data_IF_102727377561
#
_entry.id   IF_102727377561
#
_cell.length_a   1.000
_cell.length_b   1.000
_cell.length_c   1.000
_cell.angle_alpha   90.00
_cell.angle_beta   90.00
_cell.angle_gamma   90.00
#
_symmetry.space_group_name_H-M   'P 1'
#
loop_
_entity.id
_entity.type
_entity.pdbx_description
1 polymer ?
#
# COMPACT_ATOMS: atom_id res chain seq x y z
N UNK A 1 0.71 23.81 -8.82
CA UNK A 1 -0.39 22.90 -10.27
C UNK A 1 0.39 21.76 -9.54
N UNK A 2 -0.96 20.83 -8.70
CA UNK A 2 -0.29 19.55 -8.94
C UNK A 2 -0.77 18.30 -9.97
N UNK A 3 0.27 17.66 -10.76
CA UNK A 3 0.62 16.59 -11.66
C UNK A 3 -0.12 15.56 -11.32
N UNK A 4 -1.10 14.88 -11.95
CA UNK A 4 -1.68 13.65 -11.43
C UNK A 4 -1.64 13.04 -12.51
N UNK A 5 -1.72 11.33 -12.53
CA UNK A 5 -1.81 10.35 -12.82
C UNK A 5 -2.62 9.04 -12.69
N UNK A 6 -3.46 8.49 -13.48
CA UNK A 6 -4.29 7.76 -12.42
C UNK A 6 -4.05 6.52 -13.27
N UNK A 7 -4.09 5.43 -12.70
CA UNK A 7 -3.70 3.62 -13.27
C UNK A 7 -4.88 2.91 -12.22
N UNK A 8 -5.03 2.09 -13.17
CA UNK A 8 -6.07 0.67 -12.44
C UNK A 8 -5.04 -0.18 -11.81
N UNK A 9 -5.39 -0.96 -10.31
CA UNK A 9 -5.28 -2.06 -10.37
C UNK A 9 -6.10 -2.57 -10.91
N UNK A 10 -6.09 -3.89 -11.79
CA UNK A 10 -7.26 -4.68 -12.23
C UNK A 10 -8.14 -5.68 -10.54
N UNK A 11 -9.18 -5.91 -10.81
CA UNK A 11 -10.06 -6.30 -9.79
C UNK A 11 -9.83 -7.69 -9.81
N UNK A 12 -9.04 -8.72 -10.89
CA UNK A 12 -8.37 -9.88 -10.48
C UNK A 12 -7.30 -9.78 -9.36
N UNK A 13 -6.76 -8.52 -9.50
CA UNK A 13 -5.34 -8.82 -8.89
C UNK A 13 -5.56 -8.27 -7.47
N UNK A 14 -6.51 -7.28 -7.51
CA UNK A 14 -7.32 -7.21 -6.03
C UNK A 14 -7.50 -7.97 -5.27
N UNK A 15 -8.45 -8.69 -5.96
CA UNK A 15 -8.98 -10.50 -5.26
C UNK A 15 -7.97 -11.18 -4.67
N UNK A 16 -6.88 -11.31 -5.99
CA UNK A 16 -5.69 -12.43 -5.41
C UNK A 16 -4.96 -11.46 -3.92
N UNK A 17 -4.83 -9.98 -4.15
CA UNK A 17 -4.11 -9.62 -3.17
C UNK A 17 -5.19 -9.62 -1.73
N UNK A 18 -6.31 -9.50 -1.79
CA UNK A 18 -7.17 -9.49 -0.63
C UNK A 18 -7.50 -10.91 -0.20
N UNK A 19 -7.53 -11.78 -0.64
CA UNK A 19 -7.44 -13.07 -0.42
C UNK A 19 -6.02 -13.93 0.38
N UNK A 20 -5.25 -13.08 -0.10
CA UNK A 20 -3.82 -13.44 0.97
C UNK A 20 -3.82 -12.62 1.93
N UNK A 21 -4.15 -11.02 2.01
CA UNK A 21 -4.49 -10.65 3.32
C UNK A 21 -5.33 -11.32 4.32
N UNK A 22 -6.06 -11.76 3.41
CA UNK A 22 -7.22 -12.68 4.35
C UNK A 22 -6.45 -13.91 5.20
N UNK A 23 -5.48 -14.45 4.38
CA UNK A 23 -5.32 -15.93 5.19
C UNK A 23 -3.88 -15.48 5.53
N UNK A 24 -2.92 -14.45 5.63
CA UNK A 24 -1.91 -14.33 6.61
C UNK A 24 -2.56 -13.53 7.93
N UNK A 25 -3.67 -13.05 7.63
CA UNK A 25 -4.52 -12.47 8.87
C UNK A 25 -5.08 -13.83 9.76
N UNK A 26 -5.58 -14.59 9.13
CA UNK A 26 -6.27 -15.81 9.35
C UNK A 26 -5.91 -17.57 10.02
N UNK A 27 -4.35 -17.33 9.16
CA UNK A 27 -3.59 -18.77 9.49
C UNK A 27 -2.28 -18.69 9.31
N UNK A 28 -1.18 -17.60 9.76
CA UNK A 28 -0.08 -17.28 8.82
C UNK A 28 0.02 -16.30 10.02
N UNK A 29 2.03 -16.12 10.33
CA UNK A 29 3.02 -15.52 10.88
C UNK A 29 1.81 -14.47 12.04
N UNK A 30 1.20 -13.88 10.95
CA UNK A 30 0.17 -12.24 11.58
C UNK A 30 -0.58 -13.18 12.78
N UNK A 31 -1.33 -14.32 12.51
CA UNK A 31 -2.26 -15.14 13.03
C UNK A 31 -1.38 -14.94 14.79
N UNK A 32 -0.49 -15.71 14.47
CA UNK A 32 0.92 -16.17 15.74
C UNK A 32 1.10 -15.12 16.44
N UNK A 33 1.50 -13.81 15.75
CA UNK A 33 1.77 -12.45 16.60
C UNK A 33 0.45 -12.04 17.51
N UNK A 34 -0.46 -11.84 16.46
CA UNK A 34 -1.72 -11.85 16.98
C UNK A 34 -2.42 -12.59 18.21
N UNK A 35 -2.02 -13.67 18.41
CA UNK A 35 -2.12 -14.75 20.06
C UNK A 35 -1.36 -14.19 20.76
N UNK A 36 0.31 -13.83 20.62
CA UNK A 36 0.93 -13.92 21.42
C UNK A 36 0.72 -12.30 21.73
N UNK A 37 0.81 -11.17 21.12
CA UNK A 37 0.05 -10.06 21.77
C UNK A 37 -0.99 -9.79 22.67
N UNK A 38 -2.23 -11.04 22.12
CA UNK A 38 -3.17 -11.31 22.91
C UNK A 38 -2.62 -11.47 24.32
N UNK A 39 -2.33 -12.42 24.44
CA UNK A 39 -1.71 -13.02 25.47
C UNK A 39 -0.84 -12.68 26.58
N UNK A 40 -0.12 -11.22 25.92
CA UNK A 40 0.83 -10.52 26.84
C UNK A 40 -0.13 -9.75 27.15
N UNK A 41 -1.08 -9.21 26.81
CA UNK A 41 -2.04 -7.52 27.28
C UNK A 41 -2.78 -8.29 28.69
N UNK A 42 -3.22 -10.02 28.22
CA UNK A 42 -4.11 -10.41 29.28
C UNK A 42 -2.61 -10.28 30.54
N UNK A 43 -1.46 -10.75 30.23
CA UNK A 43 -0.72 -10.62 31.22
C UNK A 43 -0.33 -9.30 31.95
N UNK A 44 -0.84 -8.80 31.07
CA UNK A 44 -0.57 -7.00 31.48
C UNK A 44 -2.17 -6.40 32.18
N UNK A 45 -3.00 -7.43 32.75
CA UNK A 45 -4.25 -7.18 32.82
C UNK A 45 -4.85 -5.75 31.87
N UNK A 46 -4.90 -5.54 30.74
CA UNK A 46 -5.37 -4.44 29.69
C UNK A 46 -7.36 -5.20 29.51
N UNK A 47 -7.68 -4.01 30.00
CA UNK A 47 -9.17 -3.97 29.55
C UNK A 47 -9.53 -5.31 28.32
N UNK A 48 -10.46 -5.79 28.01
CA UNK A 48 -11.02 -6.44 26.67
C UNK A 48 -11.11 -6.07 26.02
N UNK A 49 -11.64 -4.64 25.95
CA UNK A 49 -12.40 -3.34 25.15
C UNK A 49 -11.32 -2.75 24.84
N UNK A 50 -10.16 -2.19 25.56
CA UNK A 50 -8.81 -1.54 24.97
C UNK A 50 -8.03 -2.45 24.19
N UNK A 51 -8.11 -3.57 24.73
CA UNK A 51 -7.31 -5.09 23.56
C UNK A 51 -7.75 -4.88 22.17
N UNK A 52 -9.32 -5.11 22.29
CA UNK A 52 -10.25 -4.94 20.55
C UNK A 52 -9.41 -3.83 19.64
N UNK A 53 -9.67 -2.44 20.65
CA UNK A 53 -9.27 -1.40 20.05
C UNK A 53 -7.67 -0.98 19.48
N UNK A 54 -6.55 -2.34 20.32
CA UNK A 54 -5.04 -2.26 19.73
C UNK A 54 -5.58 -3.36 18.54
N UNK A 55 -6.37 -3.89 19.02
CA UNK A 55 -5.98 -5.28 17.82
C UNK A 55 -6.74 -4.52 16.38
N UNK A 56 -7.79 -3.76 16.45
CA UNK A 56 -7.87 -2.89 15.39
C UNK A 56 -7.40 -1.99 14.51
N UNK A 57 -6.89 -1.20 15.60
CA UNK A 57 -5.90 -0.56 15.01
C UNK A 57 -4.82 -1.09 14.55
N UNK A 58 -3.92 -2.26 15.21
CA UNK A 58 -2.77 -2.48 14.29
C UNK A 58 -3.31 -3.16 12.68
N UNK A 59 -4.20 -4.03 12.65
CA UNK A 59 -5.13 -4.58 11.52
C UNK A 59 -5.13 -3.60 10.39
N UNK A 60 -5.99 -2.39 10.52
CA UNK A 60 -6.03 -1.01 9.84
C UNK A 60 -4.77 -1.08 9.35
N UNK A 61 -3.68 -0.46 9.95
CA UNK A 61 -2.38 -0.23 9.81
C UNK A 61 -1.61 -1.09 8.93
N UNK A 62 -1.91 -2.42 9.17
CA UNK A 62 -1.27 -3.63 8.26
C UNK A 62 -1.88 -3.82 7.04
N UNK A 63 -3.47 -3.54 7.32
CA UNK A 63 -3.72 -3.37 5.66
C UNK A 63 -3.57 -2.41 4.97
N UNK A 64 -3.06 -1.04 5.56
CA UNK A 64 -2.69 0.30 4.44
C UNK A 64 -1.04 -0.52 4.10
N UNK A 65 -0.26 -0.72 4.69
CA UNK A 65 1.53 -1.43 5.06
C UNK A 65 0.99 -2.66 3.61
N UNK A 66 0.28 -3.20 3.77
CA UNK A 66 0.32 -4.76 2.94
C UNK A 66 -0.10 -4.01 1.54
N UNK A 67 -1.28 -2.68 1.08
CA UNK A 67 -1.39 -2.28 -0.10
C UNK A 67 -0.15 -1.15 -0.14
N UNK A 68 0.51 -0.64 0.46
CA UNK A 68 1.87 0.18 -0.26
C UNK A 68 2.74 -0.87 -0.87
N UNK A 69 3.01 -2.59 -0.39
CA UNK A 69 2.65 -3.46 -0.91
C UNK A 69 2.53 -3.87 -2.90
N UNK A 70 1.32 -3.99 -2.77
CA UNK A 70 0.72 -3.79 -3.94
C UNK A 70 1.06 -3.02 -4.78
N UNK A 71 0.95 -1.66 -3.89
CA UNK A 71 1.30 -0.55 -5.20
C UNK A 71 2.71 -0.62 -5.72
N UNK A 72 3.24 -1.28 -5.07
CA UNK A 72 4.99 -1.26 -5.22
C UNK A 72 4.87 -2.14 -6.25
N UNK A 73 4.82 -3.07 -6.45
CA UNK A 73 4.49 -4.78 -7.03
C UNK A 73 4.53 -4.28 -8.54
N UNK A 74 2.83 -4.04 -8.19
CA UNK A 74 2.32 -2.98 -9.69
C UNK A 74 2.77 -2.16 -10.58
N UNK A 75 3.32 -1.03 -9.85
CA UNK A 75 3.70 0.35 -10.52
C UNK A 75 5.45 0.56 -10.43
N UNK A 76 6.26 -0.01 -9.28
CA UNK A 76 7.63 0.68 -8.95
C UNK A 76 8.24 0.62 -10.06
N UNK A 77 8.29 -0.63 -11.28
CA UNK A 77 8.91 -0.86 -11.96
C UNK A 77 8.79 0.35 -13.29
N UNK A 78 7.32 1.18 -13.91
CA UNK A 78 6.71 1.88 -14.06
C UNK A 78 7.33 3.47 -13.46
N UNK A 79 6.89 3.36 -12.05
CA UNK A 79 7.39 4.85 -11.50
C UNK A 79 9.11 5.29 -11.61
N UNK A 80 9.61 3.73 -11.02
CA UNK A 80 10.99 4.00 -11.58
C UNK A 80 11.57 4.56 -12.79
N UNK A 81 11.09 3.67 -14.00
CA UNK A 81 11.57 4.17 -15.21
C UNK A 81 11.22 5.35 -15.55
N UNK A 82 10.11 5.95 -15.18
CA UNK A 82 9.40 7.49 -15.45
C UNK A 82 10.15 8.93 -14.48
N UNK A 83 10.52 8.50 -12.97
CA UNK A 83 11.70 9.36 -12.42
C UNK A 83 12.86 9.20 -12.58
N UNK A 84 13.31 8.16 -13.36
CA UNK A 84 14.94 8.05 -13.16
C UNK A 84 14.94 8.85 -14.76
N UNK A 85 14.01 9.40 -15.41
CA UNK A 85 14.19 9.96 -16.65
C UNK A 85 14.59 11.75 -16.31
N UNK A 86 14.76 12.13 -15.29
CA UNK A 86 15.03 13.49 -14.89
C UNK A 86 15.41 13.61 -13.42
N UNK A 87 15.83 12.49 -12.78
CA UNK A 87 16.36 12.20 -11.51
C UNK A 87 17.54 10.97 -11.36
N UNK A 88 18.82 11.53 -10.53
CA UNK A 88 19.11 10.09 -10.72
C UNK A 88 19.61 9.75 -8.72
N UNK A 89 20.56 9.02 -8.44
CA UNK A 89 21.02 8.87 -6.87
C UNK A 89 20.02 8.93 -6.14
N UNK A 90 20.15 9.67 -5.16
CA UNK A 90 18.98 9.27 -4.05
C UNK A 90 17.64 10.51 -4.08
N UNK A 91 17.76 11.04 -4.74
CA UNK A 91 16.84 11.95 -5.41
C UNK A 91 15.44 11.14 -6.12
N UNK A 92 16.07 10.13 -6.48
CA UNK A 92 15.13 9.61 -7.42
C UNK A 92 14.69 8.19 -6.91
N UNK A 93 15.35 7.64 -5.74
CA UNK A 93 15.36 6.91 -4.76
C UNK A 93 14.14 7.58 -4.02
N UNK A 94 14.12 8.90 -3.04
CA UNK A 94 13.56 9.63 -2.44
C UNK A 94 12.02 10.06 -2.98
N UNK A 95 12.30 9.90 -4.26
CA UNK A 95 10.92 10.01 -5.30
C UNK A 95 9.88 9.24 -5.36
N UNK A 96 10.67 8.10 -5.83
CA UNK A 96 9.94 6.96 -6.25
C UNK A 96 8.96 6.66 -4.40
N UNK A 97 10.09 6.88 -3.50
CA UNK A 97 9.40 6.20 -2.14
C UNK A 97 8.07 7.30 -2.04
N UNK A 98 8.24 8.80 -2.31
CA UNK A 98 7.32 9.69 -1.75
C UNK A 98 6.24 9.28 -2.79
N UNK A 99 6.36 8.99 -3.84
CA UNK A 99 5.18 8.45 -4.76
C UNK A 99 4.36 6.98 -4.71
N UNK A 100 5.01 6.10 -4.16
CA UNK A 100 4.65 4.88 -3.75
C UNK A 100 3.45 5.17 -2.54
N UNK A 101 4.36 6.22 -1.17
CA UNK A 101 3.44 6.06 -0.13
C UNK A 101 2.39 7.40 -0.26
N UNK A 102 2.56 8.19 -1.40
CA UNK A 102 1.57 9.04 -1.43
C UNK A 102 0.62 8.97 -2.40
N UNK A 103 0.56 7.27 -2.80
CA UNK A 103 -0.44 7.09 -3.90
C UNK A 103 -1.82 6.56 -3.24
N UNK A 104 -3.03 7.65 -3.65
CA UNK A 104 -4.26 7.72 -3.42
C UNK A 104 -5.11 6.76 -4.30
N UNK A 105 -5.41 5.55 -3.49
CA UNK A 105 -6.68 5.17 -4.09
C UNK A 105 -7.90 4.50 -3.75
N UNK A 106 -8.76 4.65 -4.72
CA UNK A 106 -10.11 4.86 -4.32
C UNK A 106 -10.68 3.22 -5.40
N UNK A 107 -11.28 2.76 -4.64
CA UNK A 107 -11.80 1.09 -5.29
C UNK A 107 -13.08 1.28 -5.77
N UNK A 108 -13.07 0.97 -7.01
CA UNK A 108 -14.30 1.05 -7.83
C UNK A 108 -15.62 0.15 -7.72
N UNK A 109 -16.72 0.05 -8.82
CA UNK A 109 -17.64 -0.71 -8.54
C UNK A 109 -17.57 -2.12 -8.95
N UNK A 110 -16.47 -2.31 -10.08
CA UNK A 110 -16.02 -3.67 -10.66
C UNK A 110 -14.99 -4.39 -9.36
N UNK A 111 -14.37 -3.84 -8.48
CA UNK A 111 -13.88 -4.06 -7.26
C UNK A 111 -12.06 -4.10 -7.87
N UNK A 112 -12.24 -2.90 -8.96
CA UNK A 112 -10.78 -2.39 -9.16
C UNK A 112 -10.41 -1.71 -8.54
N UNK A 113 -8.97 -0.80 -8.55
CA UNK A 113 -8.62 -0.15 -7.61
C UNK A 113 -7.92 1.34 -8.28
N UNK A 114 -8.52 2.24 -8.51
CA UNK A 114 -8.33 3.04 -9.25
C UNK A 114 -7.33 4.35 -8.22
N UNK A 115 -5.70 4.07 -8.93
CA UNK A 115 -4.93 4.76 -8.00
C UNK A 115 -4.15 6.02 -8.71
N UNK A 116 -4.27 7.30 -7.62
CA UNK A 116 -3.55 8.27 -8.70
C UNK A 116 -2.46 8.88 -7.76
N UNK A 117 -1.58 9.15 -8.64
CA UNK A 117 0.05 9.38 -8.39
C UNK A 117 0.17 10.93 -8.62
N UNK A 118 0.37 11.61 -7.20
CA UNK A 118 1.03 13.17 -7.90
C UNK A 118 2.29 13.31 -7.63
N UNK A 119 2.91 13.87 -9.21
CA UNK A 119 3.66 14.02 -9.76
C UNK A 119 4.35 15.01 -9.39
N UNK A 120 6.03 15.80 -9.35
CA UNK A 120 7.04 16.63 -9.06
C UNK A 120 7.20 17.51 -10.39
N UNK A 121 7.10 16.99 -11.90
CA UNK A 121 7.33 17.54 -13.17
C UNK A 121 6.78 16.42 -13.95
N UNK A 122 6.00 17.67 -15.27
CA UNK A 122 5.10 17.48 -15.93
C UNK A 122 5.90 15.67 -17.26
N UNK A 123 7.02 16.11 -17.28
CA UNK A 123 8.09 15.26 -17.96
C UNK A 123 8.15 13.66 -17.31
N UNK A 124 8.19 13.85 -15.82
CA UNK A 124 7.89 12.35 -15.15
C UNK A 124 6.26 11.74 -15.44
N UNK A 125 5.39 13.02 -15.12
CA UNK A 125 3.95 12.63 -15.07
C UNK A 125 3.70 11.56 -16.73
N UNK A 126 4.38 12.26 -17.84
CA UNK A 126 4.05 11.88 -18.89
C UNK A 126 4.55 10.81 -19.49
N UNK A 127 5.58 10.19 -18.97
CA UNK A 127 6.44 9.18 -18.91
C UNK A 127 6.01 7.88 -18.30
N UNK A 128 5.15 8.22 -16.94
CA UNK A 128 4.76 7.43 -16.63
C UNK A 128 3.39 6.96 -17.25
N UNK A 129 2.66 8.14 -17.15
CA UNK A 129 1.37 7.98 -18.13
C UNK A 129 1.86 6.65 -19.66
N UNK A 130 2.26 6.69 -20.21
CA UNK A 130 2.73 6.09 -21.26
C UNK A 130 4.19 4.26 -20.73
N UNK A 131 3.54 4.45 -19.73
CA UNK A 131 4.25 3.55 -19.08
C UNK A 131 3.51 2.30 -18.97
N UNK A 132 3.13 1.19 -19.38
CA UNK A 132 2.53 -0.19 -19.22
C UNK A 132 2.37 -0.20 -18.07
#
# INVERSE_FOLDING_TARGET
MSITVQKTIPAARMRQFQQMVERWLEEGPIKLATNATITAMDNAAIPKAEQAAIIEDRDIIMKYNMRLGLVSEVFAAAIEKAVKTSRSGREAQDEIARLIVTAIGIRQDDDSELVTFTFATQSEADAFSESA
#
